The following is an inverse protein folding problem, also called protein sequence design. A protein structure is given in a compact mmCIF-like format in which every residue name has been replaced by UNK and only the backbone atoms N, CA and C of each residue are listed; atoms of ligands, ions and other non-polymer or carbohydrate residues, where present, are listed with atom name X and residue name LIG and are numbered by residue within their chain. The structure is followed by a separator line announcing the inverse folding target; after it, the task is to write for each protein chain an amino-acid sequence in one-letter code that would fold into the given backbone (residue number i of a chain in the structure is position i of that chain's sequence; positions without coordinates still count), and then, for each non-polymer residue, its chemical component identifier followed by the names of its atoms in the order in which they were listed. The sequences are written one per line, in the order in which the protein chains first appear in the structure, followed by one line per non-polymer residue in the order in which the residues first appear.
data_IF_608220757732
#
_entry.id   IF_608220757732
#
_cell.length_a   1.000
_cell.length_b   1.000
_cell.length_c   1.000
_cell.angle_alpha   90.00
_cell.angle_beta   90.00
_cell.angle_gamma   90.00
#
_symmetry.space_group_name_H-M   'P 1'
#
loop_
_entity.id
_entity.type
_entity.pdbx_description
1 polymer ?
#
# COMPACT_ATOMS: atom_id res chain seq x y z
N UNK A 1 -6.01 10.73 15.51
CA UNK A 1 -5.80 10.00 16.09
C UNK A 1 -6.72 8.91 16.21
N UNK A 2 -6.81 7.11 16.05
CA UNK A 2 -7.84 6.38 16.61
C UNK A 2 -8.23 6.15 17.93
N UNK A 3 -9.66 6.80 18.06
CA UNK A 3 -9.80 6.31 19.07
C UNK A 3 -10.51 4.66 19.56
N UNK A 4 -10.54 4.43 20.91
CA UNK A 4 -10.72 3.12 21.17
C UNK A 4 -10.15 2.01 20.56
N UNK A 5 -8.95 2.01 19.90
CA UNK A 5 -8.01 1.24 19.24
C UNK A 5 -7.59 0.02 20.40
N UNK A 6 -7.65 -1.10 20.15
CA UNK A 6 -7.05 -1.94 21.65
C UNK A 6 -5.34 -1.89 21.76
N UNK A 7 -4.84 -0.94 21.35
CA UNK A 7 -3.32 -0.41 21.22
C UNK A 7 -3.01 -1.10 19.83
N UNK A 8 -2.10 -0.29 19.56
CA UNK A 8 -0.89 -0.66 18.92
C UNK A 8 0.44 0.23 19.13
N UNK A 9 1.16 -0.62 20.14
CA UNK A 9 2.36 0.02 20.84
C UNK A 9 3.45 0.37 20.26
N UNK A 10 3.35 -0.15 18.86
CA UNK A 10 4.29 -0.41 17.96
C UNK A 10 4.19 1.26 16.77
N UNK A 11 2.94 1.42 17.28
CA UNK A 11 2.37 2.52 16.42
C UNK A 11 1.22 2.34 15.08
N UNK A 12 0.46 3.15 14.15
CA UNK A 12 -0.41 2.83 13.76
C UNK A 12 0.04 3.80 12.36
N UNK A 13 0.20 2.68 10.97
CA UNK A 13 1.17 3.47 9.93
C UNK A 13 0.43 3.21 8.54
N UNK A 14 0.75 3.44 7.58
CA UNK A 14 0.46 3.05 6.11
C UNK A 14 -0.85 3.16 5.81
N UNK A 15 -1.47 4.57 6.06
CA UNK A 15 -3.51 5.02 6.75
C UNK A 15 -4.00 5.03 4.76
N UNK A 16 -5.04 4.11 4.38
CA UNK A 16 -5.75 4.17 3.08
C UNK A 16 -6.85 4.70 3.32
N UNK A 17 -7.42 5.66 3.23
CA UNK A 17 -9.24 6.38 3.41
C UNK A 17 -9.75 6.26 2.23
N UNK A 18 -11.02 5.55 2.85
CA UNK A 18 -11.85 5.51 1.70
C UNK A 18 -13.17 6.33 1.89
N UNK A 19 -13.78 7.48 0.90
CA UNK A 19 -15.14 8.01 0.90
C UNK A 19 -16.18 7.61 0.15
N UNK A 20 -17.11 6.82 0.42
CA UNK A 20 -18.27 6.69 -1.01
C UNK A 20 -18.42 8.00 -1.32
N UNK A 21 -19.25 7.94 -2.55
CA UNK A 21 -19.50 8.68 -3.34
C UNK A 21 -21.18 9.02 -2.64
N UNK A 22 -21.26 10.75 -1.43
CA UNK A 22 -22.42 10.60 -1.01
C UNK A 22 -22.50 10.49 0.32
N UNK A 23 -21.61 9.62 0.95
CA UNK A 23 -21.63 8.85 2.15
C UNK A 23 -21.15 9.69 3.15
N UNK A 24 -22.43 10.05 4.44
CA UNK A 24 -21.80 10.87 5.42
C UNK A 24 -20.47 11.22 6.49
N UNK A 25 -19.87 9.54 6.36
CA UNK A 25 -18.28 9.00 6.56
C UNK A 25 -17.50 8.40 5.68
N UNK A 26 -16.42 8.33 6.04
CA UNK A 26 -15.63 7.47 6.01
C UNK A 26 -15.20 6.04 6.05
N UNK A 27 -14.34 5.66 5.99
CA UNK A 27 -13.19 4.35 6.58
C UNK A 27 -11.78 4.76 5.70
N UNK A 28 -11.48 4.02 7.51
CA UNK A 28 -9.57 4.00 6.95
C UNK A 28 -9.35 2.47 7.44
N UNK A 29 -8.29 1.75 6.56
CA UNK A 29 -7.55 1.15 6.89
C UNK A 29 -6.16 1.18 7.69
N UNK A 30 -5.64 0.74 8.42
CA UNK A 30 -4.13 1.54 8.90
C UNK A 30 -3.41 -0.42 9.52
N UNK A 31 -2.12 -0.40 8.99
CA UNK A 31 -1.17 -0.89 9.40
C UNK A 31 -1.04 -1.03 11.42
N UNK A 32 -1.56 -2.02 11.71
CA UNK A 32 -1.09 -1.75 13.59
C UNK A 32 -0.21 -2.80 14.39
N UNK A 33 0.82 -2.43 14.77
CA UNK A 33 2.16 -2.66 15.16
C UNK A 33 2.20 -3.30 16.13
N UNK A 34 1.85 -4.41 17.00
CA UNK A 34 1.87 -4.74 17.89
C UNK A 34 3.11 -4.60 18.63
N UNK A 35 3.99 -5.54 17.85
CA UNK A 35 5.00 -6.05 17.52
C UNK A 35 5.95 -5.91 16.21
N UNK A 36 6.98 -6.06 16.12
CA UNK A 36 7.93 -5.98 14.87
C UNK A 36 7.38 -7.03 13.89
N UNK A 37 7.19 -8.00 14.50
CA UNK A 37 6.79 -9.63 14.19
C UNK A 37 5.29 -9.45 13.94
N UNK A 38 4.49 -8.59 14.25
CA UNK A 38 3.14 -8.94 14.67
C UNK A 38 2.20 -7.64 13.99
N UNK A 39 2.01 -7.28 12.73
CA UNK A 39 1.47 -6.08 12.39
C UNK A 39 0.31 -6.98 11.60
N UNK A 40 -1.13 -6.34 11.72
CA UNK A 40 -2.42 -6.25 11.78
C UNK A 40 -2.87 -5.50 10.91
N UNK A 41 -4.13 -5.45 9.49
CA UNK A 41 -4.61 -4.58 9.27
C UNK A 41 -5.76 -4.25 10.24
N UNK A 42 -6.24 -2.87 10.67
CA UNK A 42 -7.16 -3.06 11.22
C UNK A 42 -8.16 -1.55 10.75
N UNK A 43 -9.01 -1.33 11.07
CA UNK A 43 -10.34 -0.93 9.91
C UNK A 43 -10.92 0.35 10.82
N UNK A 44 -10.87 1.80 10.72
CA UNK A 44 -11.79 3.02 11.70
C UNK A 44 -12.32 3.17 10.82
N UNK A 45 -13.95 4.04 11.49
CA UNK A 45 -14.68 5.12 10.48
C UNK A 45 -14.68 6.00 10.99
N UNK A 46 -14.99 6.94 10.44
CA UNK A 46 -15.64 8.70 10.93
C UNK A 46 -16.92 9.16 10.77
N UNK A 47 -17.26 9.66 10.91
CA UNK A 47 -18.75 10.49 10.88
C UNK A 47 -18.73 11.80 10.75
N UNK A 48 -17.55 12.50 10.75
CA UNK A 48 -17.19 13.67 11.46
C UNK A 48 -16.23 14.48 10.09
N UNK A 49 -15.82 13.81 8.20
CA UNK A 49 -15.16 14.04 7.20
C UNK A 49 -13.52 13.85 7.76
N UNK A 50 -13.48 13.00 8.75
CA UNK A 50 -12.21 12.47 9.08
C UNK A 50 -11.41 13.11 10.01
N UNK A 51 -12.27 14.48 10.99
CA UNK A 51 -11.95 14.72 12.04
C UNK A 51 -11.72 13.61 13.26
N UNK A 52 -12.64 12.74 13.55
CA UNK A 52 -12.17 12.03 14.58
C UNK A 52 -12.56 10.32 13.56
N UNK A 53 -11.31 9.33 13.94
CA UNK A 53 -11.41 8.29 13.52
C UNK A 53 -11.63 7.55 14.47
N UNK A 54 -12.74 5.93 14.72
CA UNK A 54 -13.06 5.15 16.02
C UNK A 54 -12.53 3.95 15.02
N UNK A 55 -11.61 3.11 15.95
CA UNK A 55 -11.58 1.67 15.27
C UNK A 55 -13.05 1.01 16.17
N UNK A 56 -13.17 -0.22 14.80
CA UNK A 56 -14.16 -0.48 14.35
C UNK A 56 -14.02 -2.34 14.45
N UNK A 57 -13.05 -2.82 13.69
CA UNK A 57 -12.84 -4.07 13.16
C UNK A 57 -11.53 -4.38 13.30
N UNK A 58 -10.67 -5.16 13.13
CA UNK A 58 -9.78 -5.92 12.74
C UNK A 58 -10.16 -6.64 11.19
N UNK A 59 -9.48 -6.23 10.04
CA UNK A 59 -9.71 -6.85 9.11
C UNK A 59 -8.62 -8.09 8.55
N UNK A 60 -7.85 -8.89 9.48
CA UNK A 60 -7.50 -9.57 9.42
C UNK A 60 -6.67 -9.77 10.71
N UNK A 61 -5.37 -10.75 11.07
CA UNK A 61 -4.62 -11.29 12.28
C UNK A 61 -3.60 -11.70 11.74
N UNK A 62 -2.01 -11.26 12.54
CA UNK A 62 -0.68 -11.85 12.22
C UNK A 62 -0.93 -13.15 13.33
N UNK A 63 -0.15 -13.82 12.12
CA UNK A 63 -0.28 -15.84 12.94
C UNK A 63 0.81 -16.69 12.46
N UNK A 64 1.50 -17.59 13.66
CA UNK A 64 2.57 -18.56 13.36
C UNK A 64 2.28 -18.92 11.89
N UNK A 65 3.28 -19.14 10.64
CA UNK A 65 2.47 -20.15 9.62
C UNK A 65 4.60 -20.51 9.50
N UNK A 66 4.36 -21.51 8.25
CA UNK A 66 5.71 -22.46 8.32
C UNK A 66 5.48 -22.37 6.47
N UNK A 67 6.54 -21.64 6.00
CA UNK A 67 6.82 -21.46 4.28
C UNK A 67 7.69 -22.73 4.28
N UNK A 68 7.48 -23.21 3.08
CA UNK A 68 8.08 -24.51 2.02
C UNK A 68 9.23 -23.80 1.26
N UNK A 69 10.54 -24.37 1.80
CA UNK A 69 11.36 -23.84 0.86
C UNK A 69 12.46 -24.85 0.53
N UNK A 70 13.40 -24.70 -1.11
CA UNK A 70 13.83 -25.76 -1.20
C UNK A 70 15.05 -26.09 -0.29
N UNK A 71 15.51 -27.44 0.04
CA UNK A 71 16.00 -28.24 0.86
C UNK A 71 17.24 -27.56 1.00
N UNK A 72 17.95 -26.66 1.85
CA UNK A 72 19.66 -26.38 1.30
C UNK A 72 19.40 -24.80 1.19
N UNK A 73 18.24 -24.17 1.07
CA UNK A 73 18.19 -23.09 1.05
C UNK A 73 19.07 -22.02 2.16
N UNK A 74 19.71 -21.29 1.84
CA UNK A 74 20.35 -20.20 3.36
C UNK A 74 19.90 -19.90 3.69
N UNK A 75 18.65 -19.25 3.57
CA UNK A 75 17.73 -18.98 4.82
C UNK A 75 17.18 -19.72 5.52
N UNK A 76 16.92 -21.52 5.08
CA UNK A 76 16.01 -21.92 6.04
C UNK A 76 16.75 -23.32 5.74
N UNK A 77 17.67 -24.07 5.97
CA UNK A 77 18.50 -25.31 4.91
C UNK A 77 17.66 -26.54 5.52
N UNK A 78 16.62 -26.48 6.14
CA UNK A 78 15.84 -27.94 6.33
C UNK A 78 14.29 -27.74 5.46
N UNK A 79 14.53 -26.55 4.48
CA UNK A 79 13.42 -27.18 3.21
C UNK A 79 12.06 -26.40 4.14
N UNK A 80 12.49 -25.72 4.67
CA UNK A 80 11.19 -24.57 6.01
C UNK A 80 11.09 -23.43 6.35
N UNK A 81 10.99 -22.24 6.28
CA UNK A 81 11.22 -21.04 6.73
C UNK A 81 9.61 -21.21 8.12
N UNK A 82 10.63 -20.67 9.29
CA UNK A 82 9.21 -20.95 10.27
C UNK A 82 9.41 -19.24 10.88
N UNK A 83 7.77 -18.70 11.48
CA UNK A 83 7.86 -17.10 11.53
C UNK A 83 6.52 -16.80 11.41
N UNK A 84 6.01 -15.35 11.37
CA UNK A 84 4.83 -14.87 11.18
C UNK A 84 3.92 -14.81 10.08
N UNK A 85 3.07 -14.51 9.49
CA UNK A 85 2.32 -13.83 8.55
C UNK A 85 1.96 -12.69 9.50
N UNK A 86 2.10 -12.02 8.56
CA UNK A 86 1.95 -10.38 8.87
C UNK A 86 1.09 -9.79 8.00
N UNK A 87 0.42 -8.62 8.14
CA UNK A 87 -0.21 -8.00 7.18
C UNK A 87 0.19 -6.40 7.31
N UNK A 88 0.33 -5.70 6.36
CA UNK A 88 0.89 -4.46 6.39
C UNK A 88 0.38 -3.77 5.16
N UNK A 89 0.30 -2.44 4.86
CA UNK A 89 0.42 -1.45 3.57
C UNK A 89 -0.40 -1.63 2.69
N UNK A 90 -1.98 -1.55 3.68
CA UNK A 90 -3.30 -1.50 2.84
C UNK A 90 -3.58 -1.03 2.06
N UNK A 91 -4.91 -0.98 1.05
CA UNK A 91 -5.44 -0.10 0.56
C UNK A 91 -6.65 -0.43 0.61
N UNK A 92 -8.01 0.78 0.60
CA UNK A 92 -9.01 0.49 1.34
C UNK A 92 -9.83 1.21 -0.14
N UNK A 93 -10.64 0.24 -0.80
CA UNK A 93 -11.83 0.60 -2.11
C UNK A 93 -13.10 0.36 -1.87
N UNK A 94 -14.25 0.98 -2.13
CA UNK A 94 -15.48 0.95 -2.01
C UNK A 94 -16.14 0.84 -3.41
N UNK A 95 -16.16 -0.82 -4.00
CA UNK A 95 -16.76 -1.22 -5.36
C UNK A 95 -18.16 -1.38 -5.28
N UNK A 96 -18.84 -0.02 -5.27
CA UNK A 96 -19.86 0.30 -5.62
C UNK A 96 -20.76 -0.59 -6.48
N UNK A 97 -20.19 -1.27 -7.13
CA UNK A 97 -20.52 -2.22 -9.24
C UNK A 97 -20.44 -3.61 -8.40
N UNK A 98 -19.85 -3.99 -7.40
CA UNK A 98 -19.57 -5.57 -7.28
C UNK A 98 -21.07 -5.99 -7.20
N UNK A 99 -21.63 -6.90 -7.55
CA UNK A 99 -23.11 -7.89 -7.47
C UNK A 99 -22.88 -8.28 -6.36
N UNK A 100 -22.18 -8.39 -5.49
CA UNK A 100 -22.05 -9.23 -4.21
C UNK A 100 -21.75 -8.14 -3.56
N UNK A 101 -23.32 -7.70 -2.63
CA UNK A 101 -23.02 -6.72 -1.77
C UNK A 101 -22.33 -7.13 -0.60
N UNK A 102 -21.99 -8.39 -0.36
CA UNK A 102 -21.11 -8.69 0.83
C UNK A 102 -19.60 -8.47 0.37
N UNK A 103 -19.37 -8.17 -0.86
CA UNK A 103 -18.00 -8.22 -1.30
C UNK A 103 -17.48 -6.31 -1.42
N UNK A 104 -18.63 -5.51 -1.11
CA UNK A 104 -18.06 -4.19 -1.97
C UNK A 104 -17.10 -3.18 -1.19
N UNK A 105 -16.94 -3.84 0.07
CA UNK A 105 -15.51 -3.15 0.94
C UNK A 105 -14.21 -3.78 0.48
N UNK A 106 -13.58 -3.92 -0.36
CA UNK A 106 -12.60 -4.27 0.04
C UNK A 106 -11.70 -3.71 -0.20
N UNK A 107 -10.29 -5.02 0.29
CA UNK A 107 -9.14 -4.57 1.28
C UNK A 107 -8.07 -5.24 1.17
N UNK A 108 -6.74 -4.40 0.37
CA UNK A 108 -5.91 -5.47 -0.47
C UNK A 108 -4.53 -4.77 0.64
N UNK A 109 -3.68 -6.17 1.08
CA UNK A 109 -2.72 -6.15 2.05
C UNK A 109 -1.44 -6.38 1.35
N UNK A 110 0.11 -5.99 1.57
CA UNK A 110 0.89 -6.92 1.67
C UNK A 110 0.89 -8.04 2.70
N UNK A 111 1.12 -9.24 2.53
CA UNK A 111 1.12 -10.10 3.04
C UNK A 111 2.34 -11.09 3.07
N UNK A 112 3.01 -10.89 4.36
CA UNK A 112 4.53 -11.38 3.88
C UNK A 112 4.95 -12.21 5.60
N UNK A 113 6.01 -13.01 5.14
CA UNK A 113 6.50 -14.05 6.42
C UNK A 113 7.80 -12.96 7.21
N UNK A 114 7.62 -12.84 8.61
CA UNK A 114 8.33 -12.47 9.16
C UNK A 114 9.50 -12.81 9.65
N UNK A 115 10.34 -13.58 9.87
CA UNK A 115 11.54 -14.17 10.79
C UNK A 115 11.73 -13.68 11.93
N UNK A 116 11.93 -14.85 13.41
CA UNK A 116 12.39 -14.26 14.39
C UNK A 116 12.00 -12.99 14.73
N UNK A 117 12.58 -11.38 15.85
CA UNK A 117 12.00 -10.11 15.70
C UNK A 117 12.10 -9.29 14.68
N UNK A 118 12.55 -9.47 13.33
CA UNK A 118 12.80 -8.20 12.49
C UNK A 118 13.06 -8.78 11.08
N UNK A 119 13.27 -10.04 10.76
CA UNK A 119 13.63 -10.69 9.74
C UNK A 119 12.51 -10.75 8.42
N UNK A 120 12.32 -9.55 7.97
CA UNK A 120 11.38 -9.29 6.62
C UNK A 120 11.77 -9.63 5.70
N UNK A 121 10.64 -10.90 5.45
CA UNK A 121 10.67 -12.12 3.97
C UNK A 121 9.96 -11.05 2.44
N UNK A 122 9.95 -10.14 2.42
CA UNK A 122 9.17 -9.93 1.37
C UNK A 122 8.89 -10.29 0.03
N UNK A 123 10.25 -11.48 -0.44
CA UNK A 123 9.72 -12.31 -1.42
C UNK A 123 8.93 -13.49 -1.20
N UNK A 124 9.43 -13.59 -0.19
CA UNK A 124 7.89 -15.16 0.70
C UNK A 124 6.76 -14.45 1.29
N UNK A 125 6.00 -13.81 0.11
CA UNK A 125 4.46 -12.87 0.23
C UNK A 125 3.58 -13.24 -0.62
N UNK A 126 3.17 -12.30 -0.77
CA UNK A 126 1.61 -12.12 -1.94
C UNK A 126 0.69 -11.17 -1.48
N UNK A 127 0.23 -10.36 -2.07
CA UNK A 127 -0.80 -9.19 -1.58
C UNK A 127 -2.58 -10.20 -1.84
N UNK A 128 -2.88 -10.15 -0.24
CA UNK A 128 -4.57 -10.64 -0.06
C UNK A 128 -5.15 -9.77 -0.28
N UNK A 129 -6.44 -10.04 -0.79
CA UNK A 129 -7.41 -9.65 -0.97
C UNK A 129 -8.54 -10.15 0.35
N UNK A 130 -9.46 -9.12 1.31
CA UNK A 130 -9.90 -9.00 1.86
C UNK A 130 -11.24 -8.22 1.63
N UNK A 131 -12.82 -8.93 1.87
CA UNK A 131 -14.03 -7.89 1.81
C UNK A 131 -14.83 -8.29 2.94
N UNK A 132 -15.63 -7.17 2.77
CA UNK A 132 -17.14 -7.08 3.73
C UNK A 132 -17.73 -6.37 2.81
N UNK A 133 -18.80 -6.69 3.21
CA UNK A 133 -20.49 -5.93 3.64
C UNK A 133 -20.37 -4.42 3.56
N UNK A 134 -19.83 -4.22 5.15
CA UNK A 134 -19.59 -2.89 5.61
C UNK A 134 -18.02 -3.00 6.66
N UNK A 135 -17.57 -1.62 7.08
CA UNK A 135 -16.39 -1.32 6.95
C UNK A 135 -16.73 -2.63 8.90
N UNK A 136 -17.56 -2.17 9.74
CA UNK A 136 -17.34 -2.51 10.94
C UNK A 136 -17.90 -3.92 11.08
N UNK A 137 -18.28 -4.99 10.46
CA UNK A 137 -18.46 -6.14 10.20
C UNK A 137 -16.97 -6.48 9.51
N UNK A 138 -17.71 -8.34 9.86
CA UNK A 138 -16.75 -9.27 9.74
C UNK A 138 -16.22 -9.01 8.30
N UNK A 139 -14.68 -9.01 8.59
CA UNK A 139 -13.96 -9.56 7.01
C UNK A 139 -13.85 -10.74 6.78
N UNK A 140 -13.91 -11.24 5.32
CA UNK A 140 -13.51 -12.35 4.69
C UNK A 140 -12.23 -12.66 4.10
N UNK A 141 -11.25 -13.10 4.51
CA UNK A 141 -10.32 -13.53 3.68
C UNK A 141 -10.53 -14.54 2.26
N UNK A 142 -10.40 -13.84 0.96
CA UNK A 142 -10.55 -14.35 -0.39
C UNK A 142 -9.23 -15.10 -1.09
N UNK A 143 -7.63 -14.78 -0.03
CA UNK A 143 -6.88 -15.54 -0.42
C UNK A 143 -6.10 -14.63 -1.08
N UNK A 144 -4.90 -14.86 -1.77
CA UNK A 144 -3.97 -14.67 -2.64
C UNK A 144 -4.48 -14.04 -3.91
N UNK A 145 -4.56 -12.60 -3.95
CA UNK A 145 -5.18 -11.75 -4.91
C UNK A 145 -4.41 -12.22 -5.96
N UNK A 146 -2.83 -10.93 -6.01
CA UNK A 146 -1.75 -11.34 -6.55
C UNK A 146 -0.35 -12.18 -6.04
N UNK A 147 0.53 -12.77 -7.08
CA UNK A 147 1.28 -13.59 -6.26
C UNK A 147 2.64 -13.21 -7.11
N UNK A 148 4.05 -14.10 -7.14
CA UNK A 148 5.18 -13.68 -7.65
C UNK A 148 5.84 -14.77 -7.92
N UNK A 149 7.19 -15.44 -8.95
CA UNK A 149 7.67 -16.06 -8.86
C UNK A 149 8.74 -15.78 -7.04
N UNK A 150 9.05 -17.04 -6.49
CA UNK A 150 10.26 -16.67 -5.36
C UNK A 150 10.83 -18.22 -5.39
N UNK A 151 11.45 -18.11 -4.46
CA UNK A 151 11.94 -19.60 -4.22
C UNK A 151 11.10 -20.57 -3.28
N UNK A 152 10.36 -19.74 -3.16
CA UNK A 152 8.71 -20.66 -2.53
C UNK A 152 8.00 -20.46 -3.57
N UNK A 153 6.92 -21.91 -3.63
CA UNK A 153 5.47 -21.31 -3.90
C UNK A 153 4.54 -21.57 -3.50
N UNK A 154 4.80 -20.57 -2.05
CA UNK A 154 4.46 -20.19 -1.21
C UNK A 154 3.63 -18.33 -1.51
N UNK A 155 4.41 -18.30 -2.39
CA UNK A 155 4.54 -16.51 -3.17
C UNK A 155 3.11 -16.73 -4.21
N UNK A 156 3.54 -18.13 -5.20
CA UNK A 156 2.75 -17.70 -5.95
C UNK A 156 1.31 -19.20 -6.37
N UNK A 157 1.56 -20.45 -5.58
CA UNK A 157 0.47 -21.47 -5.41
C UNK A 157 -0.73 -20.45 -4.92
N UNK A 158 -2.17 -21.28 -5.57
CA UNK A 158 -3.44 -20.02 -5.61
C UNK A 158 -3.28 -19.36 -6.05
N UNK A 159 -2.36 -17.83 -5.90
CA UNK A 159 -2.68 -16.71 -6.34
C UNK A 159 -3.61 -16.75 -7.77
N UNK A 160 -4.47 -15.99 -7.72
CA UNK A 160 -5.56 -14.87 -8.73
C UNK A 160 -4.66 -14.98 -10.11
N UNK A 161 -3.58 -14.23 -9.64
CA UNK A 161 -3.02 -13.62 -10.76
C UNK A 161 -1.39 -13.66 -10.28
N UNK A 162 -0.57 -14.21 -11.36
CA UNK A 162 0.55 -14.42 -11.04
C UNK A 162 1.26 -13.27 -11.96
N UNK A 163 1.64 -12.50 -11.45
CA UNK A 163 2.71 -11.01 -12.20
C UNK A 163 3.88 -10.77 -12.95
N UNK A 164 4.54 -12.46 -12.46
CA UNK A 164 5.69 -12.83 -13.51
C UNK A 164 5.21 -13.35 -14.83
N UNK A 165 4.17 -13.45 -14.93
CA UNK A 165 3.27 -13.83 -16.37
C UNK A 165 3.56 -12.54 -17.34
N UNK A 166 3.39 -11.40 -17.12
CA UNK A 166 3.16 -10.10 -17.32
C UNK A 166 5.24 -9.82 -18.33
N UNK A 167 4.98 -9.62 -19.20
CA UNK A 167 6.54 -9.35 -19.64
C UNK A 167 7.15 -8.17 -19.30
N UNK A 168 6.19 -6.99 -18.54
CA UNK A 168 6.44 -6.04 -18.07
C UNK A 168 6.81 -6.20 -16.96
N UNK A 169 6.34 -7.38 -15.77
CA UNK A 169 6.34 -8.01 -14.61
C UNK A 169 7.70 -8.86 -14.43
N UNK A 170 7.66 -9.39 -15.49
CA UNK A 170 8.66 -10.42 -15.05
C UNK A 170 9.90 -10.54 -14.26
N UNK A 171 10.31 -9.19 -13.97
CA UNK A 171 11.54 -8.75 -13.26
C UNK A 171 11.26 -8.99 -11.48
N UNK A 172 10.12 -8.37 -11.68
CA UNK A 172 9.36 -8.04 -10.06
C UNK A 172 9.39 -9.52 -9.25
N UNK A 173 10.24 -9.11 -7.35
CA UNK A 173 10.40 -10.19 -7.30
C UNK A 173 9.89 -10.50 -5.62
N UNK A 174 9.34 -9.22 -5.24
CA UNK A 174 8.11 -8.84 -4.99
C UNK A 174 7.20 -7.95 -5.04
N UNK A 175 6.30 -7.63 -5.13
CA UNK A 175 4.97 -6.34 -4.70
C UNK A 175 5.17 -5.73 -3.25
N UNK A 176 4.91 -4.75 -3.37
CA UNK A 176 4.62 -3.94 -2.70
C UNK A 176 3.66 -2.69 -2.13
N UNK A 177 3.18 -2.34 -0.88
CA UNK A 177 2.04 -1.08 -1.10
C UNK A 177 1.20 -1.12 -1.75
N UNK A 178 0.28 -2.13 -2.35
CA UNK A 178 -0.87 -2.11 -3.17
C UNK A 178 -1.89 -1.13 -2.89
N UNK A 179 -2.13 -0.02 -3.68
CA UNK A 179 -3.44 0.62 -3.59
C UNK A 179 -4.09 0.75 -4.72
N UNK A 180 -5.65 0.84 -4.48
CA UNK A 180 -6.85 0.34 -5.25
C UNK A 180 -7.62 1.61 -5.57
N UNK A 181 -7.90 2.67 -6.76
CA UNK A 181 -8.87 3.22 -6.87
C UNK A 181 -10.32 2.32 -7.73
N UNK A 182 -11.02 2.21 -7.93
CA UNK A 182 -12.42 2.21 -8.04
C UNK A 182 -12.99 2.73 -9.64
N UNK A 183 -13.30 2.66 -10.23
CA UNK A 183 -13.92 2.65 -11.73
C UNK A 183 -14.93 2.36 -11.39
N UNK A 184 -16.18 3.27 -11.98
CA UNK A 184 -17.73 3.04 -12.88
C UNK A 184 -17.59 1.61 -13.91
N UNK A 185 -18.60 0.79 -13.43
CA UNK A 185 -18.01 -0.74 -14.10
C UNK A 185 -17.68 -1.75 -13.00
N UNK A 186 -17.21 -1.48 -11.98
CA UNK A 186 -16.43 -2.29 -11.15
C UNK A 186 -15.24 -2.76 -12.04
N UNK A 187 -14.63 -2.00 -12.51
CA UNK A 187 -13.16 -1.67 -12.83
C UNK A 187 -12.38 -1.39 -11.63
N UNK A 188 -11.38 -1.97 -11.10
CA UNK A 188 -10.39 -1.58 -10.04
C UNK A 188 -9.20 -1.30 -10.50
N UNK A 189 -8.18 -0.17 -10.59
CA UNK A 189 -6.99 0.25 -10.97
C UNK A 189 -6.17 0.25 -9.10
N UNK A 190 -5.18 -0.77 -9.49
CA UNK A 190 -4.27 -1.05 -8.25
C UNK A 190 -2.98 -1.25 -8.75
N UNK A 191 -2.53 0.20 -8.24
CA UNK A 191 -0.52 0.62 -8.21
C UNK A 191 -0.05 -0.18 -7.23
N UNK A 192 0.73 -0.88 -7.58
CA UNK A 192 2.15 -1.76 -6.55
C UNK A 192 3.43 -1.29 -7.05
N UNK A 193 4.12 -1.29 -6.00
CA UNK A 193 5.61 -1.00 -5.86
C UNK A 193 5.97 -2.63 -6.85
N UNK A 194 6.85 -2.46 -7.41
CA UNK A 194 7.18 -3.87 -8.45
C UNK A 194 8.79 -3.39 -7.31
N UNK A 195 8.97 -4.36 -6.74
CA UNK A 195 10.49 -4.52 -6.20
C UNK A 195 11.23 -5.82 -7.34
N UNK A 196 12.64 -5.14 -7.53
CA UNK A 196 13.71 -5.99 -8.29
C UNK A 196 14.61 -5.99 -7.21
N UNK A 197 15.43 -7.10 -7.43
CA UNK A 197 16.68 -7.66 -7.31
C UNK A 197 17.85 -6.64 -7.76
N UNK A 198 18.82 -6.41 -6.68
CA UNK A 198 19.82 -5.57 -6.95
C UNK A 198 20.52 -4.98 -5.84
N UNK A 199 21.63 -4.26 -5.00
CA UNK A 199 21.97 -3.95 -4.24
C UNK A 199 22.68 -2.13 -4.74
N UNK A 200 21.47 -1.73 -3.94
CA UNK A 200 20.28 -2.01 -3.51
C UNK A 200 19.35 -2.53 -4.57
N UNK A 201 18.45 -2.94 -3.98
CA UNK A 201 16.50 -3.11 -4.48
C UNK A 201 16.39 -2.14 -5.06
N UNK A 202 16.12 -2.23 -5.96
CA UNK A 202 15.32 -1.22 -6.89
C UNK A 202 13.68 -1.50 -7.07
N UNK A 203 12.91 0.14 -6.54
CA UNK A 203 11.10 -0.19 -6.53
C UNK A 203 10.93 0.65 -7.87
N UNK A 204 10.27 0.31 -8.47
CA UNK A 204 9.03 0.69 -9.74
C UNK A 204 7.72 1.15 -9.52
N UNK A 205 6.50 1.76 -10.02
CA UNK A 205 5.35 1.62 -9.91
C UNK A 205 4.68 1.80 -11.10
N UNK A 206 3.83 -0.02 -10.87
CA UNK A 206 3.77 -0.84 -11.99
C UNK A 206 1.55 -0.50 -11.77
N UNK A 207 0.92 -0.26 -12.47
CA UNK A 207 -0.39 -0.19 -12.65
C UNK A 207 -1.19 -1.63 -13.30
N UNK A 208 -1.76 -2.09 -12.43
CA UNK A 208 -2.63 -3.10 -12.94
C UNK A 208 -4.28 -3.09 -12.76
N UNK A 209 -4.84 -3.78 -13.89
CA UNK A 209 -6.15 -3.52 -13.75
C UNK A 209 -7.14 -4.87 -13.74
N UNK A 210 -8.35 -5.13 -12.56
CA UNK A 210 -8.79 -5.92 -12.57
C UNK A 210 -10.63 -5.09 -13.36
N UNK A 211 -11.23 -5.87 -14.37
CA UNK A 211 -12.34 -5.84 -15.09
C UNK A 211 -14.19 -6.42 -14.32
N UNK A 212 -13.52 -7.48 -12.84
CA UNK A 212 -14.26 -8.38 -12.81
C UNK A 212 -14.17 -8.61 -11.13
N UNK A 213 -14.30 -7.35 -10.58
CA UNK A 213 -14.46 -7.21 -9.06
C UNK A 213 -13.22 -7.88 -8.11
N UNK A 214 -12.23 -7.41 -8.91
CA UNK A 214 -10.47 -8.00 -8.27
C UNK A 214 -10.31 -9.55 -7.83
N UNK A 215 -11.31 -10.46 -8.87
CA UNK A 215 -11.00 -11.69 -9.33
C UNK A 215 -9.73 -11.95 -9.94
N UNK A 216 -9.35 -11.00 -10.92
CA UNK A 216 -8.40 -11.17 -12.37
C UNK A 216 -7.78 -9.90 -11.97
N UNK A 217 -6.51 -9.89 -11.97
CA UNK A 217 -5.67 -8.68 -13.10
C UNK A 217 -4.96 -8.44 -13.70
N UNK A 218 -5.28 -7.58 -14.87
CA UNK A 218 -4.13 -7.14 -15.68
C UNK A 218 -2.97 -6.50 -15.93
N UNK A 219 -2.12 -6.58 -16.49
CA UNK A 219 -1.08 -5.41 -16.85
C UNK A 219 -1.74 -4.07 -17.25
N UNK A 220 -1.64 -2.83 -16.70
CA UNK A 220 -2.31 -1.93 -17.70
C UNK A 220 -1.07 -1.18 -17.40
N UNK A 221 -0.38 -0.61 -17.21
CA UNK A 221 0.87 0.23 -16.99
C UNK A 221 1.94 0.72 -16.31
N UNK A 222 3.16 1.27 -16.63
CA UNK A 222 3.85 1.15 -15.62
C UNK A 222 3.79 2.77 -15.72
N UNK A 223 3.47 3.46 -14.25
CA UNK A 223 3.48 4.80 -13.40
C UNK A 223 4.64 5.42 -13.63
N UNK A 224 5.73 4.91 -13.08
CA UNK A 224 6.91 5.28 -12.28
C UNK A 224 7.85 4.58 -12.95
N UNK A 225 9.23 4.49 -13.43
CA UNK A 225 10.40 4.23 -13.25
C UNK A 225 11.19 4.31 -12.05
N UNK A 226 11.92 3.49 -11.56
CA UNK A 226 13.02 3.33 -10.23
C UNK A 226 13.62 4.75 -10.34
N UNK A 227 14.22 5.00 -11.39
CA UNK A 227 15.52 5.82 -12.13
C UNK A 227 14.51 7.58 -11.44
N UNK A 228 12.83 7.67 -11.85
CA UNK A 228 12.42 8.93 -11.32
C UNK A 228 12.94 9.34 -9.72
N UNK A 229 12.85 8.49 -8.92
CA UNK A 229 13.24 8.59 -7.38
C UNK A 229 14.34 9.80 -7.15
N UNK A 230 15.44 9.33 -8.25
CA UNK A 230 16.70 10.29 -8.08
C UNK A 230 16.03 11.83 -8.57
N UNK A 231 15.49 12.22 -10.01
CA UNK A 231 14.98 13.64 -10.10
C UNK A 231 13.83 14.19 -8.88
N UNK A 232 13.38 13.33 -7.90
CA UNK A 232 12.78 13.88 -6.91
C UNK A 232 13.38 13.90 -5.86
N UNK A 233 14.82 14.00 -5.59
CA UNK A 233 15.56 14.17 -4.90
C UNK A 233 15.64 12.74 -3.79
N UNK A 234 15.05 11.68 -4.19
CA UNK A 234 15.94 10.14 -3.65
C UNK A 234 17.55 10.41 -3.44
N UNK A 235 17.68 9.08 -3.16
CA UNK A 235 19.29 8.97 -3.39
C UNK A 235 19.49 7.59 -3.74
N UNK A 236 18.94 6.72 -3.70
CA UNK A 236 18.49 5.67 -4.30
C UNK A 236 16.89 5.45 -5.47
N UNK A 237 17.64 4.44 -6.19
CA UNK A 237 16.21 4.30 -6.90
C UNK A 237 15.12 3.33 -6.93
N UNK A 238 14.52 3.92 -5.99
CA UNK A 238 13.11 3.48 -5.53
C UNK A 238 12.31 4.66 -5.20
N UNK A 239 11.19 4.28 -5.64
CA UNK A 239 9.89 4.89 -5.64
C UNK A 239 8.48 3.90 -5.02
N UNK A 240 8.35 4.04 -4.22
CA UNK A 240 6.82 3.36 -3.66
C UNK A 240 5.60 3.86 -3.07
N UNK A 241 5.02 3.55 -1.94
CA UNK A 241 3.33 3.80 -1.19
C UNK A 241 2.84 4.81 -2.63
N UNK A 242 2.23 4.13 -3.56
CA UNK A 242 1.26 4.82 -4.21
C UNK A 242 0.46 5.13 -3.79
N UNK A 243 -0.67 6.14 -4.07
CA UNK A 243 -2.19 6.16 -3.72
C UNK A 243 -2.45 7.22 -5.18
N UNK A 244 -3.70 5.93 -5.80
CA UNK A 244 -4.01 6.57 -6.80
C UNK A 244 -5.65 7.19 -6.33
N UNK A 245 -6.12 8.71 -7.05
CA UNK A 245 -7.04 9.18 -6.74
C UNK A 245 -7.48 9.89 -7.89
N UNK A 246 -8.79 10.65 -8.05
CA UNK A 246 -9.38 11.42 -8.81
C UNK A 246 -9.55 12.59 -7.81
N UNK A 247 -9.26 13.73 -8.85
CA UNK A 247 -9.65 15.15 -8.43
C UNK A 247 -10.40 16.03 -9.59
N UNK A 248 -11.05 16.76 -9.62
CA UNK A 248 -11.36 17.60 -11.05
C UNK A 248 -11.86 16.62 -12.47
N UNK A 249 -12.36 15.51 -12.13
CA UNK A 249 -12.13 14.63 -13.24
C UNK A 249 -10.48 14.32 -13.93
N UNK A 250 -9.62 13.98 -13.56
CA UNK A 250 -8.57 14.10 -13.90
C UNK A 250 -7.78 12.70 -12.65
N UNK A 251 -7.20 11.26 -13.12
CA UNK A 251 -6.68 10.98 -12.05
C UNK A 251 -5.27 11.38 -11.87
N UNK A 252 -5.16 11.39 -10.51
CA UNK A 252 -3.62 11.50 -9.99
C UNK A 252 -2.95 10.26 -9.53
N UNK A 253 -1.45 10.29 -9.36
CA UNK A 253 -0.83 9.25 -8.78
C UNK A 253 -0.08 9.74 -7.34
N UNK A 254 -0.62 9.71 -5.94
CA UNK A 254 1.13 9.83 -5.23
C UNK A 254 1.96 8.29 -5.13
N UNK A 255 3.38 9.32 -5.00
CA UNK A 255 4.38 8.02 -4.72
C UNK A 255 5.40 9.05 -4.13
N UNK A 256 5.90 7.65 -2.89
CA UNK A 256 7.49 8.58 -2.37
C UNK A 256 8.55 7.74 -2.57
N UNK A 257 9.85 8.92 -3.01
CA UNK A 257 11.30 8.08 -3.25
C UNK A 257 11.63 8.09 -1.84
N UNK A 258 12.19 7.02 -1.92
CA UNK A 258 13.55 6.54 -0.80
C UNK A 258 14.58 7.76 -1.20
N UNK A 259 14.70 8.30 0.14
CA UNK A 259 16.22 9.30 -0.04
C UNK A 259 16.40 8.95 1.80
N UNK A 260 17.55 10.14 2.54
CA UNK A 260 18.11 9.53 3.43
C UNK A 260 17.17 10.74 4.73
N UNK A 261 17.15 9.54 5.95
CA UNK A 261 16.53 10.14 6.82
C UNK A 261 16.84 10.35 8.45
N UNK A 262 16.97 10.71 9.42
CA UNK A 262 17.70 11.35 10.34
C UNK A 262 17.42 9.89 10.95
N UNK A 263 18.30 9.18 12.22
CA UNK A 263 19.43 10.02 12.11
C UNK A 263 20.91 9.30 11.36
N UNK A 264 20.06 8.64 10.25
CA UNK A 264 21.45 7.93 10.06
C UNK A 264 20.80 6.80 8.56
N UNK A 265 19.80 6.57 8.23
CA UNK A 265 19.01 5.65 7.35
C UNK A 265 18.39 6.23 5.94
N UNK A 266 17.87 4.92 5.14
CA UNK A 266 17.67 5.54 3.86
C UNK A 266 15.21 4.95 4.35
N UNK A 267 15.01 6.29 4.00
CA UNK A 267 13.55 5.83 4.42
C UNK A 267 12.57 6.96 3.50
N UNK A 268 11.16 7.22 3.50
CA UNK A 268 10.04 7.88 2.55
C UNK A 268 10.61 9.27 2.86
N UNK A 269 10.50 10.07 1.99
CA UNK A 269 11.23 11.36 1.64
C UNK A 269 9.91 12.40 1.23
N UNK A 270 8.84 12.03 1.97
CA UNK A 270 7.46 13.19 0.99
C UNK A 270 6.71 12.47 -0.10
N UNK A 271 5.39 12.87 0.16
CA UNK A 271 4.71 12.54 -1.18
C UNK A 271 4.71 13.45 -1.87
N UNK A 272 5.15 12.63 -3.07
CA UNK A 272 4.95 13.87 -4.66
C UNK A 272 3.57 13.14 -5.39
N UNK A 273 2.97 14.21 -5.99
CA UNK A 273 1.70 14.14 -6.68
C UNK A 273 1.87 14.71 -7.91
N UNK A 274 1.53 13.30 -8.65
CA UNK A 274 1.58 13.45 -10.23
C UNK A 274 0.57 12.96 -11.19
N UNK A 275 0.19 14.12 -12.24
CA UNK A 275 -0.66 13.77 -13.11
C UNK A 275 -0.71 12.46 -13.67
N UNK A 276 -1.81 11.40 -13.82
CA UNK A 276 -1.59 10.54 -14.58
C UNK A 276 -2.13 10.71 -15.87
N UNK A 277 -1.35 10.39 -17.23
CA UNK A 277 -1.40 10.83 -18.42
C UNK A 277 -2.95 10.19 -19.14
N UNK A 278 -3.62 11.16 -19.90
CA UNK A 278 -5.07 10.38 -20.28
C UNK A 278 -4.90 9.02 -20.87
N UNK A 279 -6.02 8.11 -20.68
CA UNK A 279 -6.00 7.04 -20.95
C UNK A 279 -5.04 5.82 -19.86
N UNK A 280 -4.77 6.75 -18.94
CA UNK A 280 -4.10 5.77 -17.62
C UNK A 280 -2.51 5.27 -17.98
N UNK A 281 -1.96 5.22 -19.11
CA UNK A 281 -1.39 4.80 -19.90
C UNK A 281 0.69 5.27 -18.73
N UNK A 282 0.58 5.82 -17.89
CA UNK A 282 1.77 6.45 -17.39
C UNK A 282 1.16 8.08 -16.57
N UNK A 283 2.30 8.02 -15.63
CA UNK A 283 2.16 9.69 -15.51
C UNK A 283 2.68 10.97 -16.72
N UNK A 284 2.18 12.09 -16.31
CA UNK A 284 3.18 12.59 -17.30
C UNK A 284 4.62 13.20 -16.80
N UNK A 285 5.15 13.41 -18.12
CA UNK A 285 6.54 13.60 -18.64
C UNK A 285 6.60 15.16 -18.97
N UNK A 286 7.94 15.69 -18.61
CA UNK A 286 8.37 17.04 -19.44
C UNK A 286 9.00 16.38 -20.71
N UNK A 287 9.59 17.53 -21.38
CA UNK A 287 10.46 17.60 -22.73
C UNK A 287 11.36 16.68 -22.77
N UNK A 288 12.60 16.71 -21.05
CA UNK A 288 13.55 16.08 -21.05
C UNK A 288 13.57 14.83 -20.10
N UNK A 289 11.97 14.35 -20.06
CA UNK A 289 11.50 12.81 -19.55
C UNK A 289 11.23 12.71 -18.15
N UNK A 290 11.46 13.62 -17.90
CA UNK A 290 11.38 13.60 -16.13
C UNK A 290 9.99 13.97 -15.94
N UNK A 291 9.27 12.99 -14.53
CA UNK A 291 7.85 13.12 -13.81
C UNK A 291 7.50 14.81 -13.78
N UNK A 292 6.25 14.85 -14.60
CA UNK A 292 5.72 15.96 -14.04
C UNK A 292 5.17 15.95 -12.91
N UNK A 293 5.78 17.23 -11.68
CA UNK A 293 5.16 16.98 -10.25
C UNK A 293 4.36 18.11 -9.88
N UNK A 294 3.51 17.81 -9.18
CA UNK A 294 2.11 19.13 -9.33
C UNK A 294 1.92 19.79 -8.15
N UNK A 295 2.98 18.93 -7.20
CA UNK A 295 2.69 18.84 -5.33
C UNK A 295 4.04 18.04 -5.02
N UNK A 296 4.36 18.56 -3.71
CA UNK A 296 5.37 17.48 -2.85
C UNK A 296 4.78 17.86 -1.44
N UNK A 297 4.40 16.81 -0.79
CA UNK A 297 3.57 16.90 0.68
C UNK A 297 4.94 16.13 1.71
N UNK A 298 5.86 16.87 2.03
CA UNK A 298 7.43 16.79 3.10
C UNK A 298 6.90 17.21 4.14
N UNK A 299 7.91 16.71 5.32
CA UNK A 299 8.00 17.25 6.68
C UNK A 299 9.32 18.65 6.33
N UNK A 300 9.02 19.95 7.67
CA UNK A 300 10.17 20.07 6.95
C UNK A 300 11.49 20.24 7.78
N UNK A 301 11.51 19.08 8.18
CA UNK A 301 12.91 18.70 9.28
C UNK A 301 13.68 17.85 8.46
N UNK A 302 13.04 17.01 6.97
CA UNK A 302 13.36 15.60 6.53
C UNK A 302 13.47 14.18 7.03
N UNK A 303 12.63 14.15 8.18
CA UNK A 303 12.21 13.30 8.91
C UNK A 303 11.34 12.11 8.03
N UNK A 304 11.36 10.86 8.31
CA UNK A 304 10.51 10.09 7.55
C UNK A 304 9.16 10.79 7.40
N UNK A 305 8.76 10.83 5.85
CA UNK A 305 7.46 11.42 5.55
C UNK A 305 7.04 10.20 4.27
N UNK A 306 5.95 10.02 3.85
CA UNK A 306 5.63 8.79 3.32
C UNK A 306 4.11 8.37 3.19
N UNK A 307 4.05 7.23 2.57
CA UNK A 307 2.70 6.70 2.09
C UNK A 307 1.34 7.47 2.52
N UNK A 308 0.97 8.49 2.15
CA UNK A 308 0.35 9.40 1.97
C UNK A 308 -0.75 8.70 0.47
N UNK A 309 -1.90 9.10 1.66
CA UNK A 309 -3.65 8.91 0.98
C UNK A 309 -4.15 9.91 1.31
N UNK A 310 -5.55 10.06 0.51
CA UNK A 310 -6.25 11.47 0.16
C UNK A 310 -7.34 10.60 -0.17
N UNK A 311 -8.65 10.82 0.82
CA UNK A 311 -10.06 10.75 1.35
C UNK A 311 -10.62 11.47 -0.44
N UNK A 312 -10.86 10.66 -1.05
CA UNK A 312 -11.49 11.37 -2.60
C UNK A 312 -13.07 10.83 -1.94
N UNK A 313 -13.66 11.97 -1.86
CA UNK A 313 -15.17 12.12 -1.66
C UNK A 313 -15.44 12.86 -0.37
N UNK A 314 -14.37 13.03 0.73
CA UNK A 314 -14.51 14.10 1.81
C UNK A 314 -15.60 15.32 1.40
N UNK A 315 -16.12 15.72 2.68
CA UNK A 315 -16.43 16.90 1.88
C UNK A 315 -15.29 18.60 1.77
N UNK A 316 -14.70 18.17 2.26
CA UNK A 316 -13.07 18.96 1.92
C UNK A 316 -12.21 18.27 1.70
N UNK A 317 -11.51 18.03 0.75
CA UNK A 317 -10.15 17.23 0.58
C UNK A 317 -9.31 17.53 1.06
N UNK A 318 -8.61 16.31 1.52
CA UNK A 318 -7.11 16.46 2.43
C UNK A 318 -6.51 15.73 2.29
N UNK A 319 -5.38 15.59 2.79
CA UNK A 319 -4.14 14.66 2.97
C UNK A 319 -3.76 13.97 4.33
N UNK A 320 -3.74 12.36 3.74
CA UNK A 320 -3.12 12.12 5.47
C UNK A 320 -2.14 11.77 4.96
N UNK A 321 -0.94 12.35 5.72
CA UNK A 321 0.50 12.44 5.48
C UNK A 321 0.88 10.95 7.16
N UNK A 322 2.10 10.38 6.73
CA UNK A 322 2.08 9.61 7.70
C UNK A 322 3.56 9.76 7.72
N UNK A 323 3.86 10.17 9.56
CA UNK A 323 5.30 10.72 9.46
C UNK A 323 6.06 10.67 10.74
N UNK A 324 7.60 10.18 10.64
CA UNK A 324 8.31 9.57 11.95
C UNK A 324 9.16 10.28 12.27
N UNK A 325 9.44 10.21 13.38
CA UNK A 325 11.06 10.46 14.41
C UNK A 325 11.66 9.02 14.74
N UNK A 326 12.51 8.42 14.59
CA UNK A 326 13.46 7.61 14.83
C UNK A 326 13.97 7.87 16.48
N UNK A 327 14.17 9.09 16.40
CA UNK A 327 14.88 9.42 18.14
C UNK A 327 14.58 9.64 18.84
N UNK A 328 13.22 9.36 19.35
CA UNK A 328 12.34 9.80 20.35
C UNK A 328 11.62 8.16 20.22
N UNK A 329 11.57 7.28 21.47
CA UNK A 329 10.85 6.16 22.08
C UNK A 329 9.41 6.81 21.52
N UNK A 330 8.74 5.82 20.78
CA UNK A 330 8.14 5.80 19.24
C UNK A 330 6.76 6.90 19.78
N UNK A 331 6.85 7.62 19.65
CA UNK A 331 5.44 9.03 19.38
C UNK A 331 4.65 8.45 18.79
N UNK A 332 3.66 7.93 18.77
CA UNK A 332 2.82 7.20 17.45
C UNK A 332 2.76 8.21 16.51
N UNK A 333 2.87 7.52 15.29
CA UNK A 333 2.70 8.02 14.06
C UNK A 333 1.29 9.51 14.02
N UNK A 334 1.77 10.19 13.50
CA UNK A 334 0.60 11.23 13.39
C UNK A 334 0.20 11.43 12.01
N UNK A 335 -0.54 11.03 12.07
CA UNK A 335 -1.35 11.32 10.58
C UNK A 335 -2.11 12.98 10.92
N UNK A 336 -1.27 13.78 9.78
CA UNK A 336 -1.55 14.87 9.66
C UNK A 336 -2.70 15.19 8.76
N UNK A 337 -3.36 16.57 8.76
CA UNK A 337 -4.74 16.66 7.58
C UNK A 337 -3.47 17.97 7.53
N UNK A 338 -3.26 17.88 5.81
CA UNK A 338 -1.79 18.28 5.69
C UNK A 338 -2.59 20.02 5.16
N UNK A 339 -4.16 20.40 6.05
CA UNK A 339 -4.97 21.72 5.54
C UNK A 339 -4.71 21.82 4.59
N UNK A 340 -4.48 21.20 3.68
CA UNK A 340 -4.42 21.95 1.92
C UNK A 340 -5.11 21.17 1.20
N UNK A 341 -6.05 22.38 0.42
CA UNK A 341 -6.96 21.51 -0.54
C UNK A 341 -5.77 20.52 -1.37
N UNK A 342 -6.66 19.37 -1.80
CA UNK A 342 -6.31 18.95 -3.20
C UNK A 342 -6.33 19.74 -4.76
N UNK A 343 -5.29 19.28 -5.28
CA UNK A 343 -5.43 19.90 -6.71
C UNK A 343 -6.56 20.21 -7.74
#
# INVERSE_FOLDING_TARGET
MVENDPAAPGGIFDTSVEYPLNAPGGAMSYSAVLAKNDISTRIAVSSDAGATWTYVAAANQSGPITVPVPVGSPRCPSGTCSGRLIHEVSSLVFDADDPDVTRRWKLFAFSYLVMGADQLQYDLGYISLFTAEEPHLTWKDEGKVLGWNSESEFSSKDAKTLVNGFPNMADCIALSEPDVMWRQGGVLELAVGCVKAGTPNTIRVELLRSLDHAKTFLYAARLLEANDALCLGGSIPQINAAELFKAQGKTWLIATPAGPVPPGGIGYRGCFVFPVAAGGKGILRDPSGAPVVERVLDAPDGRFTGACSVAEGAATMGYSVSAASFDTPPKIFHVYQSGQAAP
#
